data_IF_705426035529
#
_entry.id   IF_705426035529
#
_cell.length_a   1.000
_cell.length_b   1.000
_cell.length_c   1.000
_cell.angle_alpha   90.00
_cell.angle_beta   90.00
_cell.angle_gamma   90.00
#
_symmetry.space_group_name_H-M   'P 1'
#
loop_
_entity.id
_entity.type
_entity.pdbx_description
1 polymer ?
#
# COMPACT_ATOMS: atom_id res chain seq x y z
N UNK A 1 -5.63 17.83 48.41
CA UNK A 1 -6.58 16.82 47.80
C UNK A 1 -6.60 16.90 45.74
N UNK A 2 -5.19 17.45 45.31
CA UNK A 2 -5.11 17.18 44.08
C UNK A 2 -4.56 15.98 43.08
N UNK A 3 -5.51 15.43 42.57
CA UNK A 3 -5.45 14.21 41.96
C UNK A 3 -4.58 14.73 40.48
N UNK A 4 -3.53 14.20 39.94
CA UNK A 4 -2.68 13.94 39.13
C UNK A 4 -3.53 14.02 37.90
N UNK A 5 -4.24 15.14 36.90
CA UNK A 5 -5.07 15.19 35.82
C UNK A 5 -3.76 13.73 34.74
N UNK A 6 -4.71 13.13 34.84
CA UNK A 6 -4.78 11.95 33.89
C UNK A 6 -4.29 12.13 32.06
N UNK A 7 -3.28 12.04 31.52
CA UNK A 7 -2.96 12.54 30.22
C UNK A 7 -3.60 11.65 28.88
N UNK A 8 -4.74 10.74 29.26
CA UNK A 8 -5.26 10.04 28.23
C UNK A 8 -6.71 9.86 28.50
N UNK A 9 -7.21 11.03 27.42
CA UNK A 9 -8.72 10.69 26.38
C UNK A 9 -8.16 10.61 25.14
N UNK A 10 -8.53 10.50 24.67
CA UNK A 10 -7.99 10.65 22.76
C UNK A 10 -8.99 9.68 22.87
N UNK A 11 -10.33 10.40 22.88
CA UNK A 11 -11.84 10.02 21.72
C UNK A 11 -12.19 10.05 20.78
N UNK A 12 -12.17 8.66 19.90
CA UNK A 12 -12.23 7.93 18.57
C UNK A 12 -13.28 9.12 17.66
N UNK A 13 -14.37 10.15 18.57
CA UNK A 13 -15.74 10.45 18.11
C UNK A 13 -16.06 11.89 17.70
N UNK A 14 -14.48 12.57 18.41
CA UNK A 14 -14.76 14.23 17.99
C UNK A 14 -14.99 14.22 16.11
N UNK A 15 -16.07 14.97 16.48
CA UNK A 15 -16.33 15.61 14.88
C UNK A 15 -15.25 17.02 14.37
N UNK A 16 -15.01 17.53 15.57
CA UNK A 16 -13.51 18.53 15.14
C UNK A 16 -12.01 17.92 14.80
N UNK A 17 -12.21 16.20 14.64
CA UNK A 17 -11.10 15.65 13.82
C UNK A 17 -10.70 16.14 12.85
N UNK A 18 -10.55 17.23 12.28
CA UNK A 18 -9.93 17.93 11.36
C UNK A 18 -8.82 17.33 10.93
N UNK A 19 -8.84 15.90 10.06
CA UNK A 19 -8.17 15.24 9.50
C UNK A 19 -6.73 16.52 8.74
N UNK A 20 -5.77 16.15 9.73
CA UNK A 20 -4.72 17.23 9.56
C UNK A 20 -4.34 17.15 7.78
N UNK A 21 -4.41 18.18 6.61
CA UNK A 21 -4.40 18.17 5.35
C UNK A 21 -2.69 17.53 4.74
N UNK A 22 -2.12 17.49 6.21
CA UNK A 22 -0.80 16.79 5.93
C UNK A 22 -0.32 15.17 6.28
N UNK A 23 -1.59 14.60 6.87
CA UNK A 23 -1.40 13.00 7.28
C UNK A 23 -1.11 12.33 5.68
N UNK A 24 -0.40 11.21 5.77
CA UNK A 24 -0.20 10.46 4.38
C UNK A 24 -1.15 9.36 4.05
N UNK A 25 -2.37 9.44 3.39
CA UNK A 25 -3.16 8.41 2.89
C UNK A 25 -3.03 7.18 2.47
N UNK A 26 -1.75 6.75 3.70
CA UNK A 26 -1.49 5.35 3.35
C UNK A 26 -3.12 4.40 2.75
N UNK A 27 -2.93 4.02 1.26
CA UNK A 27 -3.58 2.83 1.02
C UNK A 27 -3.06 1.24 0.85
N UNK A 28 -3.58 0.27 0.70
CA UNK A 28 -3.18 -1.06 0.48
C UNK A 28 -4.19 -2.00 -0.42
N UNK A 29 -3.25 -1.57 -1.55
CA UNK A 29 -3.87 -2.85 -2.74
C UNK A 29 -3.25 -4.01 -2.67
N UNK A 30 -4.16 -5.41 -2.94
CA UNK A 30 -3.85 -6.46 -3.85
C UNK A 30 -4.23 -6.47 -4.76
N UNK A 31 -3.20 -6.79 -5.96
CA UNK A 31 -3.19 -7.24 -7.29
C UNK A 31 -2.37 -8.47 -7.57
N UNK A 32 -3.88 -9.18 -8.08
CA UNK A 32 -2.89 -10.98 -8.59
C UNK A 32 -2.50 -10.55 -9.91
N UNK A 33 -1.32 -11.60 -9.73
CA UNK A 33 -0.19 -11.55 -10.40
C UNK A 33 -0.23 -12.92 -11.27
N UNK A 34 -0.79 -12.45 -12.60
CA UNK A 34 -0.58 -13.81 -13.27
C UNK A 34 0.39 -13.82 -14.59
N UNK A 35 1.09 -15.11 -14.45
CA UNK A 35 2.34 -14.99 -15.20
C UNK A 35 3.74 -15.42 -13.93
N UNK A 36 3.20 -17.08 -14.09
CA UNK A 36 4.48 -18.38 -14.05
C UNK A 36 5.32 -17.74 -12.58
N UNK A 37 5.41 -18.75 -11.72
CA UNK A 37 6.08 -19.48 -10.32
C UNK A 37 7.37 -19.06 -10.79
N UNK A 38 8.11 -17.89 -10.69
CA UNK A 38 9.54 -18.04 -10.85
C UNK A 38 10.10 -16.82 -9.65
N UNK A 39 10.60 -17.44 -8.17
CA UNK A 39 11.04 -16.62 -7.49
C UNK A 39 11.70 -15.46 -7.91
N UNK A 40 12.61 -15.19 -9.04
CA UNK A 40 13.65 -14.91 -9.45
C UNK A 40 13.18 -13.65 -10.15
N UNK A 41 11.51 -13.47 -10.53
CA UNK A 41 10.94 -12.82 -11.58
C UNK A 41 10.31 -12.10 -10.65
N UNK A 42 9.63 -12.19 -9.07
CA UNK A 42 9.19 -11.69 -8.49
C UNK A 42 9.89 -10.54 -7.49
N UNK A 43 11.30 -10.48 -7.34
CA UNK A 43 12.19 -9.86 -7.09
C UNK A 43 12.39 -9.03 -7.68
N UNK A 44 12.35 -9.21 -9.41
CA UNK A 44 12.54 -8.22 -10.30
C UNK A 44 10.88 -6.91 -10.56
N UNK A 45 9.85 -7.67 -9.88
CA UNK A 45 8.92 -7.18 -9.66
C UNK A 45 9.03 -6.20 -8.70
N UNK A 46 9.17 -6.18 -7.59
CA UNK A 46 9.44 -5.19 -6.45
C UNK A 46 10.30 -4.68 -6.26
N UNK A 47 11.37 -4.27 -6.79
CA UNK A 47 12.38 -3.07 -7.42
C UNK A 47 11.67 -2.42 -8.06
N UNK A 48 10.86 -2.38 -9.06
CA UNK A 48 10.57 -1.19 -9.69
C UNK A 48 9.38 -0.08 -9.04
N UNK A 49 8.33 -1.33 -8.20
CA UNK A 49 7.79 -0.92 -7.39
C UNK A 49 8.20 0.54 -6.15
N UNK A 50 9.08 -0.42 -5.81
CA UNK A 50 10.00 0.54 -4.99
C UNK A 50 10.16 1.93 -5.05
N UNK A 51 10.23 1.89 -6.35
CA UNK A 51 10.79 2.83 -7.25
C UNK A 51 9.70 4.01 -7.35
N UNK A 52 9.09 3.50 -7.48
CA UNK A 52 7.62 4.73 -7.60
C UNK A 52 7.83 5.74 -6.46
N UNK A 53 7.02 6.74 -6.34
CA UNK A 53 7.26 7.92 -5.29
C UNK A 53 6.01 7.80 -4.80
N UNK A 54 5.98 7.31 -3.72
CA UNK A 54 4.62 7.12 -2.60
C UNK A 54 4.33 5.46 -2.63
N UNK A 55 5.07 4.75 -2.66
CA UNK A 55 5.02 3.53 -2.21
C UNK A 55 5.85 3.42 -1.05
N UNK A 56 5.16 2.74 -0.09
CA UNK A 56 5.87 2.66 1.51
C UNK A 56 6.30 1.33 1.54
N UNK A 57 5.54 0.09 1.67
CA UNK A 57 5.94 -1.06 1.48
C UNK A 57 5.44 -1.72 0.09
N UNK A 58 6.33 -2.71 0.49
CA UNK A 58 5.57 -4.23 -0.90
C UNK A 58 5.82 -5.60 -0.83
N UNK A 59 4.47 -6.15 -0.07
CA UNK A 59 4.64 -7.64 0.16
C UNK A 59 4.53 -8.61 -1.33
N UNK A 60 5.21 -9.39 -2.01
CA UNK A 60 4.80 -10.22 -2.71
C UNK A 60 4.52 -11.41 -2.13
N UNK A 61 2.97 -11.91 -2.09
CA UNK A 61 3.17 -13.64 -1.79
C UNK A 61 2.57 -14.34 -2.91
N UNK A 62 3.67 -15.02 -3.47
CA UNK A 62 3.86 -16.23 -4.60
C UNK A 62 3.01 -17.29 -4.04
N UNK A 63 3.04 -17.52 -2.90
CA UNK A 63 1.83 -18.60 -2.72
C UNK A 63 0.79 -19.15 -2.79
N UNK A 64 0.07 -17.21 -3.07
CA UNK A 64 -1.18 -16.82 -3.35
C UNK A 64 -1.29 -15.91 -4.65
N UNK A 65 -0.35 -16.10 -5.33
CA UNK A 65 -0.24 -15.49 -6.51
C UNK A 65 -0.90 -14.32 -6.99
N UNK A 66 0.06 -13.30 -5.57
CA UNK A 66 -0.71 -11.58 -5.00
C UNK A 66 0.38 -10.83 -4.73
N UNK A 67 0.61 -9.71 -4.96
CA UNK A 67 1.00 -8.57 -4.69
C UNK A 67 0.30 -7.66 -3.91
N UNK A 68 1.15 -7.40 -2.77
CA UNK A 68 0.24 -6.16 -1.95
C UNK A 68 1.41 -5.20 -1.49
N UNK A 69 0.58 -4.26 -2.27
CA UNK A 69 1.37 -2.83 -1.89
C UNK A 69 0.56 -1.87 -1.61
N UNK A 70 1.53 -1.03 -0.54
CA UNK A 70 0.99 0.53 0.57
C UNK A 70 2.02 1.59 -0.09
N UNK A 71 0.92 2.24 -0.23
CA UNK A 71 1.48 3.49 -1.42
C UNK A 71 0.59 4.52 -0.54
N UNK A 72 0.87 6.07 -0.72
CA UNK A 72 0.32 6.78 -0.22
C UNK A 72 -0.50 7.79 -1.38
N UNK A 73 -1.74 7.31 -1.24
CA UNK A 73 -2.85 7.15 -2.09
C UNK A 73 -2.87 8.87 -2.95
N UNK A 74 -2.11 10.10 -2.42
CA UNK A 74 -1.91 11.64 -2.57
C UNK A 74 -0.93 11.62 -3.49
N UNK A 75 0.11 10.54 -3.84
CA UNK A 75 1.52 10.27 -4.81
C UNK A 75 1.18 9.76 -5.69
N UNK A 76 0.84 8.37 -5.25
CA UNK A 76 0.98 7.22 -6.47
C UNK A 76 -0.66 6.98 -6.45
N UNK A 77 -1.06 6.26 -7.80
CA UNK A 77 -2.28 5.53 -7.62
C UNK A 77 -2.37 4.36 -8.26
N UNK A 78 -3.39 3.23 -7.71
CA UNK A 78 -3.58 2.15 -8.28
C UNK A 78 -3.15 1.64 -10.02
N UNK A 79 -3.81 2.39 -10.84
CA UNK A 79 -3.03 2.05 -12.52
C UNK A 79 -1.87 2.55 -12.35
N UNK A 80 -0.89 3.20 -11.69
CA UNK A 80 0.38 3.72 -11.99
C UNK A 80 1.05 2.17 -11.70
N UNK A 81 0.51 1.84 -10.14
CA UNK A 81 0.76 0.48 -9.99
C UNK A 81 0.91 -0.81 -10.82
N UNK A 82 -0.42 -0.79 -11.18
CA UNK A 82 -0.75 -1.67 -12.68
C UNK A 82 0.38 -1.55 -14.06
N UNK A 83 0.41 -0.34 -14.31
CA UNK A 83 1.29 -0.23 -15.33
C UNK A 83 2.16 -0.47 -15.35
N UNK A 84 3.41 -0.21 -13.80
CA UNK A 84 3.88 -0.70 -13.47
C UNK A 84 4.65 -2.36 -13.18
N UNK A 85 3.87 -2.76 -13.58
CA UNK A 85 3.61 -4.23 -12.96
C UNK A 85 3.76 -5.18 -14.54
N UNK A 86 2.92 -4.43 -15.22
CA UNK A 86 2.91 -4.77 -16.90
C UNK A 86 4.09 -4.26 -17.38
N UNK A 87 4.52 -3.01 -17.32
CA UNK A 87 6.17 -2.61 -17.98
C UNK A 87 7.02 -3.57 -17.34
N UNK A 88 7.10 -4.49 -16.10
CA UNK A 88 7.98 -5.09 -15.56
C UNK A 88 7.62 -6.90 -16.70
N UNK A 89 6.69 -6.71 -17.18
CA UNK A 89 6.48 -7.96 -17.66
C UNK A 89 5.21 -9.04 -17.04
N UNK A 90 4.70 -8.97 -16.16
CA UNK A 90 3.72 -9.14 -15.47
C UNK A 90 1.87 -9.02 -16.20
N UNK A 91 1.47 -9.90 -15.93
CA UNK A 91 -0.03 -9.56 -15.89
C UNK A 91 -0.63 -9.02 -14.80
N UNK A 92 -0.74 -8.23 -13.89
CA UNK A 92 -1.95 -7.49 -12.85
C UNK A 92 -3.11 -8.15 -13.53
N UNK A 93 -3.96 -8.95 -12.83
CA UNK A 93 -5.00 -8.97 -12.58
C UNK A 93 -5.92 -8.10 -11.92
N UNK A 94 -7.49 -7.79 -12.13
CA UNK A 94 -8.38 -7.04 -11.34
C UNK A 94 -8.17 -7.36 -10.12
N UNK A 95 -7.47 -6.00 -9.18
CA UNK A 95 -7.75 -6.28 -7.49
C UNK A 95 -9.00 -7.27 -7.24
N UNK A 96 -8.46 -8.41 -7.08
CA UNK A 96 -9.31 -9.23 -6.54
C UNK A 96 -9.56 -8.86 -5.03
N UNK A 97 -11.12 -8.61 -4.47
CA UNK A 97 -11.51 -8.31 -3.10
C UNK A 97 -11.35 -9.45 -2.42
#
# INVERSE_FOLDING_TARGET
MVQPLNPQHLDPADPHYSHSPDEPVLERIAIATEGEDCDECVRKLREPLMRIPGVCDVRVNTKRERVIVTFDARKTHPPDLHDAILSSGYKPAPVAD
#
